data_IF_061754645276
#
_entry.id   IF_061754645276
#
_cell.length_a   1.000
_cell.length_b   1.000
_cell.length_c   1.000
_cell.angle_alpha   90.00
_cell.angle_beta   90.00
_cell.angle_gamma   90.00
#
_symmetry.space_group_name_H-M   'P 1'
#
loop_
_entity.id
_entity.type
_entity.pdbx_description
1 polymer ?
#
# COMPACT_ATOMS: atom_id res chain seq x y z
N UNK A 1 20.72 14.76 28.66
CA UNK A 1 19.29 14.49 28.25
C UNK A 1 18.42 13.40 29.43
N UNK A 2 18.01 13.99 30.15
CA UNK A 2 16.82 13.53 31.05
C UNK A 2 15.87 12.22 30.73
N UNK A 3 16.39 11.21 31.46
CA UNK A 3 15.63 9.78 31.53
C UNK A 3 14.30 10.30 31.58
N UNK A 4 13.34 10.12 30.57
CA UNK A 4 11.91 10.40 30.69
C UNK A 4 11.67 8.85 31.27
N UNK A 5 11.51 9.10 32.92
CA UNK A 5 10.85 7.91 33.32
C UNK A 5 9.75 7.79 33.35
N UNK A 6 9.05 7.17 32.39
CA UNK A 6 7.88 6.65 32.64
C UNK A 6 7.26 5.76 33.43
N UNK A 7 6.43 6.23 34.71
CA UNK A 7 5.68 5.11 35.70
C UNK A 7 4.61 4.25 35.25
N UNK A 8 4.40 4.31 34.17
CA UNK A 8 3.67 3.28 33.07
C UNK A 8 4.29 1.69 32.63
N UNK A 9 3.53 0.55 33.62
CA UNK A 9 3.93 -0.86 33.40
C UNK A 9 3.10 -0.77 31.39
N UNK A 10 2.42 0.28 30.98
CA UNK A 10 1.76 -0.18 29.62
C UNK A 10 2.85 -0.21 28.91
N UNK A 11 3.99 0.04 28.51
CA UNK A 11 4.62 0.47 27.61
C UNK A 11 5.98 -0.45 27.48
N UNK A 12 6.61 -1.22 26.89
CA UNK A 12 7.72 -2.21 27.25
C UNK A 12 8.48 -2.04 25.78
N UNK A 13 10.13 -2.14 25.95
CA UNK A 13 10.68 -2.53 25.05
C UNK A 13 10.77 -0.68 24.04
N UNK A 14 10.59 0.55 24.65
CA UNK A 14 10.39 1.72 24.40
C UNK A 14 12.02 1.69 23.40
N UNK A 15 12.11 2.25 22.04
CA UNK A 15 13.65 2.43 20.87
C UNK A 15 12.82 3.06 20.35
N UNK A 16 14.00 3.95 20.35
CA UNK A 16 14.11 5.33 19.20
C UNK A 16 14.99 5.31 18.03
N UNK A 17 14.23 5.17 16.61
CA UNK A 17 15.18 4.40 15.57
C UNK A 17 15.43 5.69 14.75
N UNK A 18 16.96 6.29 14.76
CA UNK A 18 17.51 7.72 14.06
C UNK A 18 17.36 6.88 12.17
N UNK A 19 15.97 6.96 11.66
CA UNK A 19 16.35 6.77 10.50
C UNK A 19 15.98 8.33 9.55
N UNK A 20 15.66 8.30 8.10
CA UNK A 20 15.03 9.73 7.69
C UNK A 20 13.95 10.13 8.27
N UNK A 21 13.41 9.60 8.23
CA UNK A 21 11.71 9.79 9.33
C UNK A 21 12.02 8.92 10.86
N UNK A 22 12.29 9.81 11.67
CA UNK A 22 12.58 9.26 13.41
C UNK A 22 11.34 8.45 13.36
N UNK A 23 11.60 7.37 13.83
CA UNK A 23 10.48 6.14 14.59
C UNK A 23 11.17 5.93 15.59
N UNK A 24 9.55 5.98 16.59
CA UNK A 24 9.31 5.59 17.81
C UNK A 24 8.63 4.06 17.92
N UNK A 25 10.06 3.23 18.37
CA UNK A 25 8.89 2.21 19.03
C UNK A 25 8.58 1.03 19.81
N UNK A 26 7.31 0.91 20.32
CA UNK A 26 7.40 0.29 21.45
C UNK A 26 6.24 -1.33 21.85
N UNK A 27 6.46 -1.88 22.60
CA UNK A 27 5.27 -2.73 22.79
C UNK A 27 4.33 -2.68 23.80
N UNK A 28 2.98 -2.28 22.95
CA UNK A 28 1.92 -2.09 24.52
C UNK A 28 1.67 -3.03 25.03
N UNK A 29 0.91 -3.29 26.40
CA UNK A 29 0.70 -4.18 27.20
C UNK A 29 -0.57 -5.29 27.02
N UNK A 30 -0.96 -4.61 25.87
CA UNK A 30 -2.00 -5.49 25.03
C UNK A 30 -2.01 -6.34 24.08
N UNK A 31 -0.43 -6.16 23.78
CA UNK A 31 0.16 -7.33 23.19
C UNK A 31 0.69 -6.72 21.93
N UNK A 32 0.15 -5.51 21.60
CA UNK A 32 0.74 -4.83 19.72
C UNK A 32 1.99 -4.16 20.03
N UNK A 33 2.93 -4.38 18.76
CA UNK A 33 3.62 -3.56 18.54
C UNK A 33 3.54 -2.47 17.78
N UNK A 34 4.05 -1.26 17.97
CA UNK A 34 3.48 0.13 17.87
C UNK A 34 4.18 1.44 17.16
N UNK A 35 4.31 1.47 15.81
CA UNK A 35 5.69 2.33 14.91
C UNK A 35 4.75 3.78 15.45
N UNK A 36 5.43 5.09 15.59
CA UNK A 36 5.06 6.07 15.91
C UNK A 36 6.17 6.88 15.10
N UNK A 37 5.55 7.55 13.85
CA UNK A 37 6.52 8.77 13.14
C UNK A 37 6.16 9.98 12.98
N UNK A 38 6.44 10.52 13.43
CA UNK A 38 6.45 12.56 12.99
C UNK A 38 6.77 12.55 11.50
N UNK A 39 5.70 13.51 11.28
CA UNK A 39 5.56 14.32 10.03
C UNK A 39 5.75 13.18 8.88
N UNK A 40 5.17 12.35 8.47
CA UNK A 40 5.16 11.48 7.10
C UNK A 40 3.65 11.39 6.61
N UNK A 41 3.30 13.19 5.99
CA UNK A 41 2.83 13.44 5.26
C UNK A 41 2.26 12.63 4.09
N UNK A 42 3.64 11.53 3.36
CA UNK A 42 3.70 11.40 2.25
C UNK A 42 2.50 9.60 2.87
N UNK A 43 3.32 9.11 3.67
CA UNK A 43 2.46 7.63 4.52
C UNK A 43 0.90 8.13 4.93
N UNK A 44 0.79 9.31 4.89
CA UNK A 44 -0.84 9.12 5.19
C UNK A 44 -1.50 9.54 3.62
N UNK A 45 -1.08 10.14 3.15
CA UNK A 45 -1.69 10.12 1.07
C UNK A 45 -1.89 9.04 0.73
N UNK A 46 -0.62 8.15 1.13
CA UNK A 46 -0.29 6.45 0.38
C UNK A 46 -1.31 5.88 0.69
N UNK A 47 -1.39 5.87 2.13
CA UNK A 47 -2.44 5.03 3.06
C UNK A 47 -3.98 5.15 2.76
N UNK A 48 -4.38 6.65 2.42
CA UNK A 48 -5.50 7.12 1.88
C UNK A 48 -5.60 6.70 0.06
N UNK A 49 -4.51 6.51 -0.88
CA UNK A 49 -4.93 6.21 -1.68
C UNK A 49 -5.18 4.81 -2.00
N UNK A 50 -4.54 3.72 -1.10
CA UNK A 50 -4.56 2.57 -1.08
C UNK A 50 -5.56 1.85 -0.25
N UNK A 51 -6.31 3.04 0.52
CA UNK A 51 -7.76 2.95 1.01
C UNK A 51 -9.02 2.90 -0.11
N UNK A 52 -8.93 4.11 -0.78
CA UNK A 52 -9.54 4.13 -1.97
C UNK A 52 -10.04 3.12 -2.84
N UNK A 53 -8.57 2.90 -3.45
CA UNK A 53 -8.14 1.20 -4.11
C UNK A 53 -8.88 0.10 -3.54
N UNK A 54 -8.45 -0.13 -2.34
CA UNK A 54 -9.45 -1.14 -1.58
C UNK A 54 -10.53 -1.33 -1.63
N UNK A 55 -11.29 -0.46 -1.82
CA UNK A 55 -12.98 0.29 -2.13
C UNK A 55 -13.11 0.06 -3.66
N UNK A 56 -12.69 0.22 -4.50
CA UNK A 56 -13.12 0.50 -5.62
C UNK A 56 -13.60 -1.00 -6.30
N UNK A 57 -12.76 -2.12 -6.08
CA UNK A 57 -13.40 -3.45 -6.58
C UNK A 57 -13.62 -4.80 -5.48
N UNK A 58 -14.31 -5.20 -5.21
CA UNK A 58 -13.97 -6.00 -3.74
C UNK A 58 -12.73 -7.41 -4.17
N UNK A 59 -12.62 -7.32 -5.17
CA UNK A 59 -11.22 -8.36 -5.64
C UNK A 59 -9.90 -7.56 -5.36
N UNK A 60 -9.63 -6.52 -5.25
CA UNK A 60 -8.30 -6.18 -4.52
C UNK A 60 -7.77 -6.54 -3.28
N UNK A 61 -8.41 -6.50 -2.53
CA UNK A 61 -8.46 -6.59 -0.85
C UNK A 61 -7.60 -7.99 -1.01
N UNK A 62 -8.47 -9.13 -1.27
CA UNK A 62 -8.27 -10.54 -1.25
C UNK A 62 -7.01 -11.22 -2.36
N UNK A 63 -6.89 -10.27 -3.33
CA UNK A 63 -5.54 -10.22 -4.43
C UNK A 63 -4.53 -9.79 -3.75
N UNK A 64 -4.25 -8.44 -3.14
CA UNK A 64 -3.54 -8.06 -2.24
C UNK A 64 -2.55 -9.40 -1.20
N UNK A 65 -3.48 -9.68 -0.58
CA UNK A 65 -3.60 -10.67 0.72
C UNK A 65 -2.47 -12.15 0.52
N UNK A 66 -3.61 -12.60 -0.67
CA UNK A 66 -2.98 -13.27 -1.39
C UNK A 66 -1.59 -13.43 -2.03
N UNK A 67 -1.34 -12.46 -3.01
CA UNK A 67 0.13 -12.12 -3.52
C UNK A 67 1.22 -11.95 -2.32
N UNK A 68 0.46 -11.27 -1.22
CA UNK A 68 1.71 -10.87 -0.14
C UNK A 68 1.76 -12.05 1.09
N UNK A 69 1.02 -13.24 1.43
CA UNK A 69 1.24 -14.72 1.50
C UNK A 69 1.80 -15.37 0.50
N UNK A 70 1.76 -15.21 -0.88
CA UNK A 70 2.97 -16.38 -1.81
C UNK A 70 4.20 -15.39 -1.51
N UNK A 71 4.23 -13.81 -2.03
CA UNK A 71 5.71 -13.64 -1.51
C UNK A 71 6.20 -13.86 -0.28
N UNK A 72 5.73 -13.66 0.72
CA UNK A 72 5.80 -14.25 2.16
C UNK A 72 6.63 -15.71 1.98
N UNK A 73 5.80 -16.47 1.35
CA UNK A 73 6.46 -18.11 1.39
C UNK A 73 7.22 -18.37 0.20
N UNK A 74 7.82 -17.45 -0.32
CA UNK A 74 8.97 -16.93 -0.74
C UNK A 74 10.05 -16.75 -0.47
N UNK A 75 9.69 -15.84 0.89
CA UNK A 75 11.05 -15.32 1.39
C UNK A 75 11.73 -13.86 0.28
N UNK A 76 10.32 -13.34 -0.31
CA UNK A 76 10.68 -12.06 -0.95
C UNK A 76 10.00 -10.72 -0.59
N UNK A 77 9.01 -10.72 0.20
CA UNK A 77 8.44 -9.65 1.29
C UNK A 77 9.02 -10.05 2.94
N UNK A 78 10.66 -8.97 2.28
CA UNK A 78 11.14 -8.67 3.81
C UNK A 78 11.97 -7.39 3.14
N UNK A 79 11.37 -6.10 3.24
CA UNK A 79 12.43 -4.92 2.86
C UNK A 79 13.34 -4.48 4.01
N UNK A 80 13.55 -5.43 5.27
CA UNK A 80 14.81 -4.87 6.03
C UNK A 80 16.06 -5.93 5.33
N UNK A 81 15.54 -6.95 4.70
CA UNK A 81 16.42 -7.88 3.62
C UNK A 81 16.63 -7.72 2.51
N UNK A 82 15.94 -6.34 1.93
CA UNK A 82 16.39 -6.18 0.22
C UNK A 82 15.60 -6.49 -0.49
N UNK A 83 13.99 -7.14 0.12
CA UNK A 83 13.20 -7.45 -0.79
C UNK A 83 11.99 -6.69 -0.93
N UNK A 84 10.96 -7.39 -1.94
CA UNK A 84 9.95 -5.79 -1.98
C UNK A 84 8.78 -6.19 -0.98
N UNK A 85 9.14 -4.68 -0.57
CA UNK A 85 7.90 -4.03 0.55
C UNK A 85 6.51 -4.65 0.48
N UNK A 86 5.74 -4.98 1.45
CA UNK A 86 4.00 -5.22 1.55
C UNK A 86 3.68 -3.95 0.46
N UNK A 87 3.70 -2.94 0.83
CA UNK A 87 3.52 -1.32 0.54
C UNK A 87 3.69 -1.41 -1.27
N UNK A 88 4.77 -2.05 -1.92
CA UNK A 88 5.49 -2.34 -3.12
C UNK A 88 4.64 -3.42 -3.50
N UNK A 89 4.38 -4.13 -3.18
CA UNK A 89 3.58 -5.46 -3.50
C UNK A 89 1.81 -5.06 -4.35
N UNK A 90 1.76 -4.61 -2.77
CA UNK A 90 -0.12 -3.51 -2.55
C UNK A 90 -0.03 -2.91 -4.14
N UNK A 91 0.80 -2.41 -4.69
CA UNK A 91 1.19 -1.23 -5.51
C UNK A 91 1.18 -2.34 -6.83
N UNK A 92 2.07 -3.26 -7.39
CA UNK A 92 2.15 -4.06 -7.74
C UNK A 92 0.69 -4.99 -8.69
N UNK A 93 0.46 -4.83 -6.91
CA UNK A 93 -1.42 -5.57 -7.71
C UNK A 93 -1.96 -4.57 -8.20
N UNK A 94 -2.28 -3.02 -8.07
CA UNK A 94 -3.34 -1.98 -8.20
C UNK A 94 -2.78 -1.58 -10.17
N UNK A 95 -1.39 -1.69 -10.23
CA UNK A 95 -0.97 -1.24 -11.64
C UNK A 95 -1.71 -2.89 -12.00
N UNK A 96 -1.30 -3.77 -12.20
CA UNK A 96 -1.84 -5.06 -12.42
C UNK A 96 -3.43 -4.95 -13.02
N UNK A 97 -4.14 -4.41 -11.86
CA UNK A 97 -5.17 -4.41 -12.12
C UNK A 97 -6.27 -3.50 -13.01
N UNK A 98 -4.96 -2.05 -12.86
CA UNK A 98 -5.19 -1.07 -13.91
C UNK A 98 -5.10 -1.16 -15.60
N UNK A 99 -3.78 -1.64 -15.94
CA UNK A 99 -3.21 -1.70 -17.07
C UNK A 99 -3.06 -3.05 -17.63
N UNK A 100 -2.45 -4.21 -16.36
CA UNK A 100 -2.46 -5.18 -16.83
C UNK A 100 -3.22 -6.26 -17.09
N UNK A 101 -4.95 -5.87 -17.12
CA UNK A 101 -5.86 -6.82 -17.48
C UNK A 101 -6.70 -6.17 -18.16
N UNK A 102 -7.43 -6.73 -19.49
CA UNK A 102 -8.48 -5.83 -20.49
C UNK A 102 -9.37 -6.70 -20.50
N UNK A 103 -10.86 -5.79 -19.51
CA UNK A 103 -10.99 -5.27 -19.37
C UNK A 103 -10.12 -4.50 -18.11
N UNK A 104 -10.09 -3.04 -17.85
CA UNK A 104 -9.31 -3.14 -16.82
C UNK A 104 -10.33 -3.04 -15.33
N UNK A 105 -9.74 -3.78 -14.29
CA UNK A 105 -10.51 -3.74 -13.63
C UNK A 105 -10.54 -2.73 -12.05
N UNK A 106 -9.38 -2.22 -12.20
CA UNK A 106 -8.91 -0.64 -11.38
C UNK A 106 -9.03 0.73 -12.45
N UNK A 107 -10.02 1.96 -12.36
CA UNK A 107 -9.50 3.37 -12.54
C UNK A 107 -7.97 3.89 -12.06
N UNK A 108 -7.56 4.79 -12.59
CA UNK A 108 -6.65 5.78 -12.40
C UNK A 108 -7.41 6.37 -11.85
N UNK A 109 -7.32 6.24 -10.51
CA UNK A 109 -8.01 7.35 -9.16
C UNK A 109 -7.38 8.93 -9.66
N UNK A 110 -5.42 8.66 -9.91
CA UNK A 110 -5.46 9.94 -9.64
C UNK A 110 -5.52 10.75 -11.03
N UNK A 111 -6.08 10.48 -12.09
CA UNK A 111 -6.05 11.28 -13.08
C UNK A 111 -7.49 11.03 -13.13
N UNK A 112 -8.68 10.64 -12.57
CA UNK A 112 -10.04 10.85 -12.56
C UNK A 112 -10.31 11.81 -11.39
N UNK A 113 -9.75 11.87 -10.21
CA UNK A 113 -9.96 12.76 -9.31
C UNK A 113 -8.53 13.35 -8.99
N UNK A 114 -8.16 14.52 -9.82
CA UNK A 114 -6.42 14.84 -10.07
C UNK A 114 -6.48 15.82 -8.54
N UNK A 115 -7.75 16.68 -8.04
CA UNK A 115 -7.96 17.49 -7.20
C UNK A 115 -7.95 16.25 -5.40
N UNK A 116 -8.08 15.62 -5.55
CA UNK A 116 -8.29 14.31 -4.42
C UNK A 116 -6.88 14.25 -4.10
N UNK A 117 -5.94 13.89 -4.76
CA UNK A 117 -5.39 13.46 -5.12
C UNK A 117 -3.61 13.60 -5.49
N UNK A 118 -3.14 15.20 -4.99
CA UNK A 118 -2.47 16.12 -5.03
C UNK A 118 -1.82 16.00 -4.25
N UNK A 119 -0.40 16.25 -4.78
CA UNK A 119 0.63 16.46 -3.60
C UNK A 119 1.11 17.36 -2.84
N UNK A 120 -0.21 18.37 -2.77
CA UNK A 120 0.24 19.50 -2.14
C UNK A 120 -0.96 19.63 -1.28
N UNK A 121 -1.69 18.90 -1.40
CA UNK A 121 -3.17 18.96 -0.42
C UNK A 121 -2.93 19.58 1.10
N UNK A 122 -3.60 19.79 1.79
CA UNK A 122 -2.93 19.61 3.79
C UNK A 122 -3.28 18.35 3.95
N UNK A 123 -2.80 17.67 4.41
CA UNK A 123 -3.08 16.48 5.48
C UNK A 123 -4.48 16.48 6.16
N UNK A 124 -4.62 17.41 6.72
CA UNK A 124 -5.70 17.72 7.61
C UNK A 124 -7.32 17.70 6.86
N UNK A 125 -7.10 17.99 5.45
CA UNK A 125 -8.15 17.93 4.80
C UNK A 125 -8.45 16.23 4.14
N UNK A 126 -7.54 15.89 4.35
CA UNK A 126 -7.88 14.13 3.90
C UNK A 126 -8.82 13.18 4.44
N UNK A 127 -10.03 12.80 3.75
CA UNK A 127 -11.00 12.27 4.59
C UNK A 127 -10.71 10.75 4.88
N UNK A 128 -9.35 9.87 5.08
CA UNK A 128 -9.36 8.52 5.72
C UNK A 128 -10.49 7.87 5.55
N UNK A 129 -11.45 7.75 5.53
CA UNK A 129 -12.78 7.29 5.64
C UNK A 129 -13.83 7.37 4.13
N UNK A 130 -12.84 8.20 3.14
CA UNK A 130 -13.98 8.66 2.40
C UNK A 130 -13.86 7.12 0.50
N UNK A 131 -15.35 7.28 0.53
CA UNK A 131 -15.99 6.22 -0.32
C UNK A 131 -15.73 7.26 -1.81
N UNK A 132 -14.91 6.82 -2.96
CA UNK A 132 -15.60 7.48 -4.36
C UNK A 132 -16.91 6.77 -5.22
N UNK A 133 -17.02 7.41 -5.40
CA UNK A 133 -18.48 7.08 -6.71
C UNK A 133 -17.76 6.88 -7.86
N UNK A 134 -17.37 5.38 -7.76
CA UNK A 134 -16.61 4.86 -8.87
C UNK A 134 -17.67 4.26 -9.66
N UNK A 135 -17.37 3.91 -11.15
CA UNK A 135 -18.19 3.03 -11.63
C UNK A 135 -17.76 1.60 -11.40
N UNK A 136 -18.35 0.71 -12.09
CA UNK A 136 -18.04 -0.66 -12.00
C UNK A 136 -17.72 -1.13 -12.87
N UNK A 137 -16.54 -2.07 -12.70
CA UNK A 137 -15.71 -2.98 -13.53
C UNK A 137 -16.43 -3.70 -14.36
N UNK A 138 -16.13 -3.55 -15.81
CA UNK A 138 -17.17 -4.24 -17.15
C UNK A 138 -15.67 -5.32 -16.78
N UNK A 139 -15.10 -5.73 -15.96
CA UNK A 139 -13.95 -6.68 -16.19
C UNK A 139 -14.83 -8.01 -14.90
N UNK A 140 -14.98 -9.45 -15.70
CA UNK A 140 -15.75 -10.28 -15.14
C UNK A 140 -14.89 -11.38 -14.78
N UNK A 141 -13.50 -10.97 -14.52
CA UNK A 141 -12.58 -12.19 -14.19
C UNK A 141 -12.67 -12.36 -12.72
N UNK A 142 -12.63 -14.17 -12.57
CA UNK A 142 -12.64 -14.27 -10.72
C UNK A 142 -11.01 -14.50 -10.55
N UNK A 143 -11.54 -14.48 -8.96
CA UNK A 143 -10.17 -14.16 -8.64
C UNK A 143 -8.86 -14.96 -9.08
N UNK A 144 -9.38 -16.26 -9.06
CA UNK A 144 -8.22 -17.11 -9.59
C UNK A 144 -7.58 -16.85 -10.97
N UNK A 145 -8.22 -16.33 -11.97
CA UNK A 145 -7.97 -15.98 -12.89
C UNK A 145 -7.32 -15.04 -12.93
N UNK A 146 -7.28 -13.81 -12.01
CA UNK A 146 -6.70 -12.58 -11.99
C UNK A 146 -5.31 -12.84 -11.34
N UNK A 147 -5.28 -13.72 -10.42
CA UNK A 147 -4.06 -14.43 -9.62
C UNK A 147 -2.74 -14.72 -10.63
N UNK A 148 -3.28 -15.63 -11.04
CA UNK A 148 -2.61 -16.76 -12.68
C UNK A 148 -1.88 -15.55 -13.67
N UNK A 149 -2.90 -14.61 -14.31
CA UNK A 149 -2.55 -13.46 -15.05
C UNK A 149 -2.00 -12.21 -14.28
N UNK A 150 -2.04 -12.31 -12.72
CA UNK A 150 -0.37 -11.28 -12.23
C UNK A 150 0.49 -11.64 -12.39
N UNK A 151 1.01 -13.24 -12.07
CA UNK A 151 2.20 -13.57 -11.82
C UNK A 151 2.38 -13.84 -13.59
N UNK A 152 1.84 -14.06 -14.84
CA UNK A 152 2.05 -14.20 -16.05
C UNK A 152 2.72 -12.82 -16.21
N UNK A 153 1.73 -11.62 -16.40
CA UNK A 153 2.32 -10.14 -16.26
C UNK A 153 3.47 -9.98 -15.64
N UNK A 154 3.72 -9.95 -14.78
CA UNK A 154 5.22 -9.85 -14.14
C UNK A 154 6.20 -10.58 -14.62
N UNK A 155 5.64 -11.80 -14.83
CA UNK A 155 6.62 -12.63 -15.68
C UNK A 155 7.54 -12.10 -16.87
N UNK A 156 6.50 -11.74 -17.80
CA UNK A 156 6.65 -11.00 -18.94
C UNK A 156 7.11 -9.73 -19.15
N UNK A 157 6.92 -8.99 -17.67
CA UNK A 157 7.17 -7.70 -18.02
C UNK A 157 8.78 -7.19 -17.89
N UNK A 158 8.96 -5.80 -18.93
CA UNK A 158 10.07 -5.42 -19.33
C UNK A 158 10.68 -4.51 -18.20
N UNK A 159 11.16 -5.21 -17.05
CA UNK A 159 11.84 -4.67 -15.97
C UNK A 159 12.94 -3.69 -16.55
N UNK A 160 13.58 -3.95 -17.70
CA UNK A 160 14.93 -2.89 -17.92
C UNK A 160 14.41 -1.59 -19.15
N UNK A 161 13.02 -1.68 -19.42
CA UNK A 161 12.60 -0.16 -20.40
C UNK A 161 11.29 -0.05 -19.67
N UNK A 162 10.69 -0.60 -18.72
CA UNK A 162 9.31 -0.36 -18.10
C UNK A 162 9.26 0.29 -16.99
N UNK A 163 8.58 0.97 -16.03
CA UNK A 163 8.19 1.39 -14.97
C UNK A 163 6.68 1.20 -14.41
N UNK A 164 6.69 0.70 -13.65
CA UNK A 164 5.19 0.23 -12.85
C UNK A 164 5.15 1.77 -12.11
N UNK A 165 3.81 2.36 -13.09
CA UNK A 165 3.42 3.37 -12.49
C UNK A 165 2.12 3.50 -12.29
N UNK A 166 0.96 3.59 -10.83
CA UNK A 166 0.04 3.80 -10.21
C UNK A 166 -0.52 4.79 -10.61
N UNK A 167 0.49 6.14 -10.77
CA UNK A 167 -0.23 7.55 -10.91
C UNK A 167 -0.65 7.50 -12.24
N UNK A 168 0.21 7.40 -13.50
CA UNK A 168 -0.51 7.29 -14.66
C UNK A 168 -1.41 6.34 -15.44
N UNK A 169 -1.56 4.80 -14.43
CA UNK A 169 -2.03 3.54 -14.81
C UNK A 169 -1.69 3.17 -16.19
N UNK A 170 -0.22 3.55 -16.77
CA UNK A 170 1.06 2.39 -17.68
C UNK A 170 1.78 2.37 -17.24
N UNK A 171 2.81 1.82 -18.23
CA UNK A 171 4.06 1.94 -18.03
C UNK A 171 5.27 2.01 -18.48
#
# INVERSE_FOLDING_TARGET
FSRINYTGTEFQKLELIEAKVPLLKFHHSLGVDVDVNCNNSVGIRNTHLLHCYSMADWRVKPLVLVVKLWAQYHEINDAKNMTISSYSLALMVIHFLQYGTQPAVLPCLQLDFPQKFRHDQEIHDINMLETLELRASSNTQTLGELLLQFFHYYNNFNYGEDAISVRLGST
#
